data_IF_656650389000
#
_entry.id   IF_656650389000
#
_cell.length_a   1.000
_cell.length_b   1.000
_cell.length_c   1.000
_cell.angle_alpha   90.00
_cell.angle_beta   90.00
_cell.angle_gamma   90.00
#
_symmetry.space_group_name_H-M   'P 1'
#
loop_
_entity.id
_entity.type
_entity.pdbx_description
1 polymer ?
#
# COMPACT_ATOMS: atom_id res chain seq x y z
N UNK A 1 25.14 39.17 -45.03
CA UNK A 1 23.82 40.07 -44.76
C UNK A 1 22.78 39.86 -44.52
N UNK A 2 21.81 39.18 -44.26
CA UNK A 2 21.87 38.47 -43.19
C UNK A 2 20.53 37.42 -43.46
N UNK A 3 20.65 36.07 -42.77
CA UNK A 3 19.67 35.26 -42.88
C UNK A 3 18.69 35.82 -41.71
N UNK A 4 17.19 35.57 -41.60
CA UNK A 4 16.16 35.30 -41.09
C UNK A 4 15.69 34.25 -40.76
N UNK A 5 16.07 33.58 -40.02
CA UNK A 5 15.35 32.69 -39.11
C UNK A 5 14.81 32.86 -37.56
N UNK A 6 13.38 33.58 -38.33
CA UNK A 6 12.36 33.55 -37.28
C UNK A 6 12.11 33.06 -35.79
N UNK A 7 12.98 33.17 -34.95
CA UNK A 7 12.66 32.01 -33.58
C UNK A 7 11.40 31.78 -33.38
N UNK A 8 11.17 30.15 -32.97
CA UNK A 8 10.26 29.55 -32.28
C UNK A 8 9.84 30.42 -31.02
N UNK A 9 9.23 30.75 -30.46
CA UNK A 9 8.31 30.90 -29.18
C UNK A 9 8.77 29.67 -28.13
N UNK A 10 9.75 29.73 -27.11
CA UNK A 10 9.93 28.40 -26.11
C UNK A 10 8.70 29.05 -25.24
N UNK A 11 7.69 28.74 -25.09
CA UNK A 11 6.47 29.26 -24.66
C UNK A 11 5.86 27.76 -24.34
N UNK A 12 5.92 26.97 -24.23
CA UNK A 12 5.41 25.40 -23.12
C UNK A 12 6.30 25.62 -22.23
N UNK A 13 4.81 25.34 -21.59
CA UNK A 13 5.21 25.40 -19.97
C UNK A 13 5.94 23.81 -19.69
N UNK A 14 6.92 23.32 -18.75
CA UNK A 14 7.18 21.96 -18.91
C UNK A 14 6.53 20.97 -18.28
N UNK A 15 6.21 20.35 -19.57
CA UNK A 15 5.54 18.61 -19.30
C UNK A 15 5.94 17.96 -18.69
N UNK A 16 6.65 18.62 -17.08
CA UNK A 16 7.25 17.62 -15.92
C UNK A 16 6.69 18.82 -14.94
N UNK A 17 6.39 18.10 -13.65
CA UNK A 17 6.43 18.99 -12.39
C UNK A 17 8.15 19.54 -12.41
N UNK A 18 8.30 20.55 -12.31
CA UNK A 18 9.77 21.29 -11.70
C UNK A 18 11.01 20.36 -11.45
N UNK A 19 11.76 19.10 -11.81
CA UNK A 19 12.33 18.44 -11.36
C UNK A 19 13.40 18.70 -9.73
N UNK A 20 13.79 20.78 -9.70
CA UNK A 20 14.11 21.40 -8.96
C UNK A 20 13.49 21.19 -7.48
N UNK A 21 12.07 21.59 -7.75
CA UNK A 21 10.82 20.83 -7.02
C UNK A 21 11.29 19.77 -6.15
N UNK A 22 11.18 18.92 -7.16
CA UNK A 22 11.23 17.58 -6.24
C UNK A 22 12.54 17.14 -5.99
N UNK A 23 13.45 17.78 -6.03
CA UNK A 23 14.87 17.76 -5.12
C UNK A 23 14.62 18.59 -4.21
N UNK A 24 14.07 19.86 -3.99
CA UNK A 24 14.35 21.06 -3.28
C UNK A 24 12.98 20.70 -1.97
N UNK A 25 11.93 20.47 -2.41
CA UNK A 25 10.98 20.23 -1.50
C UNK A 25 10.37 18.98 -0.97
N UNK A 26 10.13 18.66 0.45
CA UNK A 26 9.83 17.32 1.04
C UNK A 26 8.56 17.13 0.55
N UNK A 27 8.18 15.85 0.27
CA UNK A 27 7.02 14.53 0.02
C UNK A 27 5.68 15.60 0.79
N UNK A 28 6.22 15.62 2.00
CA UNK A 28 4.95 16.15 2.67
C UNK A 28 4.32 17.69 2.31
N UNK A 29 5.11 18.57 2.32
CA UNK A 29 4.51 20.04 2.10
C UNK A 29 4.06 19.58 0.41
N UNK A 30 4.51 18.71 -0.24
CA UNK A 30 3.86 18.76 -1.80
C UNK A 30 2.35 18.23 -1.45
N UNK A 31 2.65 17.33 -1.43
CA UNK A 31 1.19 16.21 -0.95
C UNK A 31 0.54 17.04 -0.18
N UNK A 32 0.27 17.93 0.82
CA UNK A 32 -0.19 19.13 1.55
C UNK A 32 -0.87 20.46 0.40
N UNK A 33 0.16 20.64 -0.51
CA UNK A 33 -0.07 21.54 -1.44
C UNK A 33 -1.28 21.38 -2.44
N UNK A 34 -0.74 20.11 -2.97
CA UNK A 34 -2.04 19.68 -3.52
C UNK A 34 -3.61 19.45 -3.28
N UNK A 35 -3.47 18.43 -1.86
CA UNK A 35 -4.78 18.88 -1.30
C UNK A 35 -5.43 20.49 -1.11
N UNK A 36 -4.36 20.98 -0.65
CA UNK A 36 -4.80 22.59 -0.45
C UNK A 36 -5.59 23.34 -1.92
N UNK A 37 -4.92 23.16 -2.84
CA UNK A 37 -5.35 23.55 -3.95
C UNK A 37 -6.50 22.46 -4.81
N UNK A 38 -6.77 21.53 -4.51
CA UNK A 38 -7.69 20.99 -5.37
C UNK A 38 -8.95 21.20 -4.44
N UNK A 39 -8.94 21.39 -2.99
CA UNK A 39 -9.95 21.77 -1.98
C UNK A 39 -10.40 23.17 -2.26
N UNK A 40 -9.45 24.07 -1.95
CA UNK A 40 -9.87 25.52 -3.14
C UNK A 40 -10.70 25.54 -4.20
N UNK A 41 -10.12 24.44 -5.16
CA UNK A 41 -10.87 24.79 -6.18
C UNK A 41 -11.92 24.00 -6.56
N UNK A 42 -12.56 23.23 -5.38
CA UNK A 42 -13.98 22.62 -4.73
C UNK A 42 -13.73 21.12 -5.47
N UNK A 43 -12.65 20.85 -6.23
CA UNK A 43 -12.37 19.57 -7.15
C UNK A 43 -12.63 18.38 -5.91
N UNK A 44 -12.19 18.84 -4.66
CA UNK A 44 -12.03 17.37 -3.61
C UNK A 44 -12.26 17.94 -2.35
N UNK A 45 -13.24 17.63 -1.52
CA UNK A 45 -13.42 17.70 0.06
C UNK A 45 -12.34 17.23 0.69
N UNK A 46 -11.80 18.12 1.89
CA UNK A 46 -10.88 17.16 3.24
C UNK A 46 -11.26 15.51 3.52
N UNK A 47 -13.15 15.53 3.66
CA UNK A 47 -13.74 14.71 4.48
C UNK A 47 -13.74 13.39 3.16
N UNK A 48 -13.48 13.62 2.00
CA UNK A 48 -13.12 12.60 0.91
C UNK A 48 -11.71 11.46 1.05
N UNK A 49 -10.64 12.51 1.15
CA UNK A 49 -9.37 12.28 1.83
C UNK A 49 -9.38 11.59 2.92
N UNK A 50 -9.73 11.77 4.12
CA UNK A 50 -10.06 11.28 5.29
C UNK A 50 -10.83 10.32 5.24
N UNK A 51 -11.88 9.71 4.52
CA UNK A 51 -12.70 8.88 4.42
C UNK A 51 -11.78 7.65 3.67
N UNK A 52 -11.03 7.72 2.64
CA UNK A 52 -9.84 6.72 1.77
C UNK A 52 -9.57 6.49 2.56
N UNK A 53 -8.36 7.58 3.51
CA UNK A 53 -7.58 6.95 4.40
C UNK A 53 -7.72 6.21 5.21
N UNK A 54 -9.09 6.24 6.25
CA UNK A 54 -9.89 5.65 7.25
C UNK A 54 -9.83 4.35 6.80
N UNK A 55 -10.39 4.05 5.84
CA UNK A 55 -11.07 2.89 4.67
C UNK A 55 -10.11 1.93 4.59
N UNK A 56 -8.61 2.22 4.28
CA UNK A 56 -7.79 1.86 3.90
C UNK A 56 -6.85 1.40 5.14
N UNK A 57 -6.22 2.35 5.74
CA UNK A 57 -5.71 1.69 7.00
C UNK A 57 -6.90 1.42 8.22
N UNK A 58 -7.91 1.31 8.11
CA UNK A 58 -8.75 0.92 9.44
C UNK A 58 -9.88 -0.54 9.03
N UNK A 59 -10.32 -0.41 7.86
CA UNK A 59 -11.24 -1.00 7.73
C UNK A 59 -11.04 -2.16 6.41
N UNK A 60 -10.08 -1.93 5.29
CA UNK A 60 -9.74 -3.21 4.40
C UNK A 60 -8.49 -3.99 5.04
N UNK A 61 -8.51 -5.24 5.12
CA UNK A 61 -7.50 -6.00 5.19
C UNK A 61 -7.63 -7.32 4.96
N UNK A 62 -6.65 -8.08 5.05
CA UNK A 62 -6.15 -9.52 4.20
C UNK A 62 -7.60 -10.56 4.71
N UNK A 63 -8.05 -10.14 6.04
CA UNK A 63 -8.90 -11.08 6.53
C UNK A 63 -10.38 -11.28 5.91
N UNK A 64 -10.72 -10.48 4.70
CA UNK A 64 -11.80 -10.30 4.04
C UNK A 64 -11.65 -11.71 2.72
N UNK A 65 -10.08 -11.88 2.40
CA UNK A 65 -9.74 -12.44 1.32
C UNK A 65 -9.62 -14.46 2.45
N UNK A 66 -8.78 -14.41 3.54
CA UNK A 66 -8.74 -15.26 4.47
C UNK A 66 -10.09 -16.30 4.74
N UNK A 67 -11.47 -15.15 4.31
CA UNK A 67 -12.82 -16.00 4.84
C UNK A 67 -13.56 -16.72 3.59
N UNK A 68 -13.21 -16.07 2.29
CA UNK A 68 -13.15 -16.48 1.32
C UNK A 68 -12.89 -17.59 1.04
N UNK A 69 -11.49 -17.77 1.38
CA UNK A 69 -10.61 -19.12 0.90
C UNK A 69 -10.88 -20.10 1.78
N UNK A 70 -11.59 -19.50 3.10
CA UNK A 70 -11.97 -20.73 4.03
C UNK A 70 -13.64 -21.36 3.77
N UNK A 71 -14.31 -20.07 3.21
CA UNK A 71 -15.91 -20.69 2.42
C UNK A 71 -15.67 -21.51 1.51
N UNK A 72 -14.59 -21.76 0.71
CA UNK A 72 -14.11 -22.66 -0.33
C UNK A 72 -13.63 -23.76 -0.27
N UNK A 73 -12.93 -23.41 1.07
CA UNK A 73 -12.51 -24.87 1.32
C UNK A 73 -13.80 -25.87 2.16
N UNK A 74 -14.95 -25.37 2.61
CA UNK A 74 -15.75 -25.71 3.03
C UNK A 74 -17.31 -25.60 2.43
N UNK A 75 -17.38 -25.16 1.24
CA UNK A 75 -18.81 -25.05 0.43
C UNK A 75 -17.96 -25.32 -1.10
N UNK A 76 -18.43 -26.83 -1.36
CA UNK A 76 -17.67 -27.11 -3.12
C UNK A 76 -18.87 -26.28 -3.91
N UNK A 77 -20.22 -25.84 -3.57
CA UNK A 77 -21.05 -25.14 -4.35
C UNK A 77 -20.46 -23.84 -4.64
N UNK A 78 -19.91 -22.93 -3.28
CA UNK A 78 -19.23 -21.91 -3.18
C UNK A 78 -18.11 -21.53 -3.23
N UNK A 79 -17.36 -22.66 -3.46
CA UNK A 79 -15.98 -22.70 -4.72
C UNK A 79 -16.39 -23.15 -5.65
N UNK A 80 -16.72 -23.87 -6.49
CA UNK A 80 -17.35 -23.55 -8.09
C UNK A 80 -17.99 -22.12 -8.53
N UNK A 81 -18.62 -21.18 -7.60
CA UNK A 81 -19.44 -19.77 -7.66
C UNK A 81 -17.76 -18.86 -7.92
N UNK A 82 -16.96 -19.31 -6.62
CA UNK A 82 -15.83 -18.72 -6.51
C UNK A 82 -14.91 -18.18 -7.97
N UNK A 83 -14.92 -19.61 -8.48
CA UNK A 83 -13.68 -19.83 -9.36
C UNK A 83 -14.64 -18.95 -11.01
N UNK A 84 -15.99 -18.95 -11.23
CA UNK A 84 -16.49 -18.26 -12.25
C UNK A 84 -16.93 -17.01 -12.55
N UNK A 85 -17.27 -16.68 -11.19
CA UNK A 85 -17.35 -15.47 -10.56
C UNK A 85 -16.93 -14.74 -9.59
N UNK A 86 -15.54 -14.41 -9.20
CA UNK A 86 -14.75 -13.70 -7.78
C UNK A 86 -15.91 -12.66 -7.26
N UNK A 87 -16.44 -11.63 -7.81
CA UNK A 87 -16.76 -10.48 -7.51
C UNK A 87 -18.26 -10.49 -6.97
N UNK A 88 -19.37 -11.45 -7.52
CA UNK A 88 -20.39 -12.24 -6.91
C UNK A 88 -20.43 -13.30 -5.31
N UNK A 89 -19.08 -14.08 -5.58
CA UNK A 89 -18.95 -14.82 -4.75
C UNK A 89 -18.23 -14.16 -3.31
N UNK A 90 -17.41 -12.76 -3.82
CA UNK A 90 -17.01 -12.10 -2.72
C UNK A 90 -18.04 -11.26 -2.32
N UNK A 91 -19.10 -10.79 -2.69
CA UNK A 91 -20.25 -9.73 -2.52
C UNK A 91 -21.32 -10.44 -0.96
N UNK A 92 -21.62 -11.98 -1.29
CA UNK A 92 -22.16 -12.77 -0.72
C UNK A 92 -21.94 -12.86 0.99
N UNK A 93 -20.11 -11.84 1.39
CA UNK A 93 -19.53 -12.46 2.49
C UNK A 93 -19.59 -11.03 2.67
N UNK A 94 -20.44 -10.22 2.61
CA UNK A 94 -21.05 -8.73 2.60
C UNK A 94 -19.12 -8.09 2.63
N UNK A 95 -18.83 -8.01 1.37
CA UNK A 95 -17.20 -7.48 0.45
C UNK A 95 -17.62 -6.80 -0.21
N UNK A 96 -17.55 -5.44 -0.27
CA UNK A 96 -17.55 -4.70 -1.66
C UNK A 96 -16.29 -4.82 -2.05
N UNK A 97 -16.62 -5.24 -3.64
CA UNK A 97 -15.35 -5.13 -4.47
C UNK A 97 -15.61 -4.05 -5.09
N UNK A 98 -14.89 -3.27 -5.81
CA UNK A 98 -15.42 -1.86 -6.81
C UNK A 98 -16.04 -2.65 -8.03
N UNK A 99 -16.70 -2.79 -8.32
CA UNK A 99 -16.65 -3.67 -9.64
C UNK A 99 -17.57 -2.64 -10.70
N UNK A 100 -16.81 -1.49 -11.17
CA UNK A 100 -17.14 -0.59 -11.92
C UNK A 100 -15.67 -0.93 -12.84
N UNK A 101 -14.71 -1.03 -11.62
CA UNK A 101 -13.32 -0.68 -12.75
C UNK A 101 -12.32 -1.98 -12.56
N UNK A 102 -13.08 -3.09 -11.94
CA UNK A 102 -12.13 -4.00 -11.64
C UNK A 102 -12.84 -5.26 -11.72
N UNK A 103 -12.33 -6.70 -12.63
CA UNK A 103 -12.49 -8.27 -12.64
C UNK A 103 -11.25 -8.72 -11.34
N UNK A 104 -12.23 -9.12 -10.19
CA UNK A 104 -11.53 -10.55 -9.83
C UNK A 104 -11.67 -11.78 -10.06
N UNK A 105 -10.83 -12.42 -10.03
CA UNK A 105 -10.55 -13.73 -10.60
C UNK A 105 -9.19 -14.33 -9.24
N UNK A 106 -10.60 -15.64 -9.24
CA UNK A 106 -9.50 -16.70 -8.43
C UNK A 106 -9.00 -17.74 -8.71
N UNK A 107 -7.65 -17.60 -8.56
CA UNK A 107 -6.86 -18.40 -9.38
C UNK A 107 -6.31 -20.15 -8.50
N UNK A 108 -6.65 -21.18 -8.77
CA UNK A 108 -6.57 -22.18 -7.35
C UNK A 108 -5.44 -23.24 -7.80
N UNK A 109 -4.84 -23.28 -6.42
CA UNK A 109 -3.89 -24.00 -6.49
C UNK A 109 -4.17 -25.66 -6.43
N UNK A 110 -3.17 -26.08 -7.22
CA UNK A 110 -3.30 -28.16 -7.09
C UNK A 110 -2.31 -28.99 -6.62
N UNK A 111 -2.40 -30.04 -6.75
CA UNK A 111 -0.85 -30.92 -6.18
C UNK A 111 0.08 -30.75 -7.50
N UNK A 112 -0.92 -30.58 -8.66
CA UNK A 112 0.17 -29.87 -9.88
C UNK A 112 0.58 -29.28 -10.58
N UNK A 113 -0.11 -27.77 -9.60
CA UNK A 113 0.44 -26.32 -9.89
C UNK A 113 -0.15 -25.72 -8.98
N UNK A 114 0.94 -24.17 -8.94
CA UNK A 114 1.20 -23.48 -8.01
C UNK A 114 1.04 -22.09 -8.73
N UNK A 115 0.06 -21.45 -8.75
CA UNK A 115 -0.13 -20.22 -8.81
C UNK A 115 0.66 -18.98 -8.20
N UNK A 116 1.20 -18.01 -9.25
CA UNK A 116 2.08 -16.67 -7.92
C UNK A 116 1.80 -15.54 -8.89
N UNK A 117 1.01 -14.41 -8.67
CA UNK A 117 0.28 -13.24 -8.86
C UNK A 117 0.96 -11.74 -9.12
N UNK A 118 1.75 -10.94 -9.53
CA UNK A 118 2.75 -9.93 -9.76
C UNK A 118 1.50 -9.01 -10.46
N UNK A 119 2.08 -8.20 -10.47
CA UNK A 119 1.73 -6.72 -11.37
C UNK A 119 3.16 -6.10 -11.76
N UNK A 120 3.89 -6.34 -12.80
CA UNK A 120 5.10 -6.13 -13.69
C UNK A 120 4.97 -4.66 -13.78
N UNK A 121 4.19 -3.97 -14.22
CA UNK A 121 4.03 -2.55 -14.70
C UNK A 121 3.75 -1.73 -13.26
N UNK A 122 3.21 -2.13 -12.09
CA UNK A 122 3.21 -0.90 -10.72
C UNK A 122 3.12 -1.89 -9.64
N UNK A 123 1.49 -1.64 -8.98
CA UNK A 123 1.10 -2.92 -7.96
C UNK A 123 -0.37 -2.73 -7.86
N UNK A 124 -1.02 -3.42 -9.36
CA UNK A 124 -2.62 -3.92 -9.10
C UNK A 124 -2.53 -4.86 -8.34
N UNK A 125 -3.26 -4.48 -7.17
CA UNK A 125 -4.14 -5.45 -6.21
C UNK A 125 -5.40 -5.60 -5.82
N UNK A 126 -5.48 -6.74 -5.54
CA UNK A 126 -7.40 -6.93 -4.78
C UNK A 126 -7.47 -6.12 -3.53
N UNK A 127 -6.97 -5.05 -3.66
CA UNK A 127 -7.51 -4.65 -1.96
C UNK A 127 -8.63 -5.00 -1.20
N UNK A 128 -10.11 -4.68 -1.96
CA UNK A 128 -11.03 -5.50 -1.05
C UNK A 128 -11.20 -6.42 -0.69
N UNK A 129 -10.14 -7.22 -0.81
CA UNK A 129 -10.03 -9.10 -0.26
C UNK A 129 -8.49 -8.84 0.59
N UNK A 130 -7.25 -8.16 0.11
CA UNK A 130 -6.06 -8.69 0.04
C UNK A 130 -5.24 -7.04 1.12
N UNK A 131 -6.22 -6.21 1.16
CA UNK A 131 -5.50 -4.78 2.05
C UNK A 131 -4.99 -4.07 0.85
N UNK A 132 -3.88 -3.48 1.34
CA UNK A 132 -2.76 -2.93 0.62
C UNK A 132 -1.87 -3.75 -0.17
N UNK A 133 -1.33 -3.48 -0.95
CA UNK A 133 0.12 -4.49 -1.38
C UNK A 133 1.45 -4.32 -0.56
N UNK A 134 2.13 -5.46 -0.07
CA UNK A 134 3.23 -5.35 0.55
C UNK A 134 4.15 -4.70 0.10
N UNK A 135 5.05 -4.36 1.17
CA UNK A 135 6.36 -2.91 0.43
C UNK A 135 7.19 -4.34 -0.85
N UNK A 136 7.66 -5.47 -0.29
CA UNK A 136 7.87 -6.35 -1.37
C UNK A 136 7.32 -6.58 -2.69
N UNK A 137 6.42 -6.72 -2.78
CA UNK A 137 5.23 -6.58 -4.35
C UNK A 137 5.14 -5.51 -5.09
N UNK A 138 5.48 -4.06 -4.20
CA UNK A 138 5.64 -3.42 -5.03
C UNK A 138 7.48 -2.69 -5.49
N UNK A 139 8.46 -3.57 -5.27
CA UNK A 139 9.61 -3.94 -5.43
C UNK A 139 10.33 -4.02 -6.72
N UNK A 140 11.08 -3.22 -7.81
CA UNK A 140 11.15 -3.76 -8.49
C UNK A 140 11.93 -5.43 -9.15
N UNK A 141 12.55 -5.51 -8.26
CA UNK A 141 13.51 -6.73 -7.96
C UNK A 141 12.32 -8.08 -8.07
N UNK A 142 11.20 -7.95 -7.32
CA UNK A 142 9.85 -8.62 -7.27
C UNK A 142 9.40 -9.06 -8.83
N UNK A 143 8.73 -7.66 -9.13
CA UNK A 143 7.97 -7.38 -10.10
C UNK A 143 9.19 -7.58 -11.53
N UNK A 144 10.37 -8.09 -11.38
CA UNK A 144 11.03 -8.34 -12.49
C UNK A 144 11.30 -10.23 -12.83
N UNK A 145 11.71 -9.86 -11.53
CA UNK A 145 12.28 -11.60 -11.04
C UNK A 145 11.17 -12.41 -11.38
N UNK A 146 10.18 -12.76 -10.31
CA UNK A 146 9.11 -13.23 -10.26
C UNK A 146 8.61 -13.59 -12.29
N UNK A 147 8.47 -13.45 -12.74
CA UNK A 147 7.65 -13.50 -14.45
C UNK A 147 9.00 -14.49 -15.00
N UNK A 148 10.20 -13.76 -14.78
CA UNK A 148 11.65 -14.72 -15.60
C UNK A 148 12.01 -16.39 -14.46
N UNK A 149 12.32 -16.05 -13.49
CA UNK A 149 12.40 -17.26 -12.63
C UNK A 149 11.67 -17.42 -11.48
N UNK A 150 10.54 -17.73 -11.40
CA UNK A 150 9.62 -17.94 -10.65
C UNK A 150 9.51 -18.65 -9.64
N UNK A 151 10.49 -19.94 -9.88
CA UNK A 151 10.39 -20.88 -8.79
C UNK A 151 11.76 -20.96 -8.29
N UNK A 152 13.00 -20.14 -8.90
CA UNK A 152 14.24 -19.32 -8.28
C UNK A 152 13.84 -18.61 -6.89
N UNK A 153 13.08 -17.23 -7.33
CA UNK A 153 12.28 -16.68 -6.66
C UNK A 153 11.71 -17.01 -5.07
N UNK A 154 10.30 -17.98 -5.25
CA UNK A 154 10.21 -19.04 -4.32
C UNK A 154 10.96 -19.07 -3.28
N UNK A 155 11.78 -20.16 -3.76
CA UNK A 155 12.29 -21.18 -2.93
C UNK A 155 14.03 -20.28 -2.22
N UNK A 156 14.44 -18.90 -2.93
CA UNK A 156 15.51 -18.29 -2.01
C UNK A 156 14.87 -17.14 -1.32
N UNK A 157 13.78 -16.62 -2.11
CA UNK A 157 13.27 -15.28 -1.31
C UNK A 157 11.94 -15.60 0.21
N UNK A 158 11.01 -16.87 0.06
CA UNK A 158 9.63 -16.80 0.69
C UNK A 158 9.99 -18.54 1.22
N UNK A 159 11.34 -19.22 1.21
CA UNK A 159 11.50 -20.30 1.63
C UNK A 159 10.09 -21.45 0.94
N UNK A 160 9.74 -20.92 0.09
CA UNK A 160 8.53 -22.21 -1.26
C UNK A 160 8.99 -22.81 -1.50
N UNK A 161 9.99 -24.11 -1.68
CA UNK A 161 10.55 -24.91 -2.37
C UNK A 161 9.88 -25.87 -2.62
N UNK A 162 9.33 -25.74 -4.36
CA UNK A 162 8.17 -26.07 -5.16
C UNK A 162 9.05 -27.68 -5.33
N UNK A 163 8.38 -28.85 -5.91
CA UNK A 163 8.82 -29.85 -6.45
C UNK A 163 8.97 -29.70 -7.69
N UNK A 164 9.78 -30.30 -8.60
CA UNK A 164 10.02 -30.09 -10.09
C UNK A 164 9.06 -30.60 -11.05
N UNK A 165 8.03 -31.41 -10.47
CA UNK A 165 7.09 -31.39 -11.55
C UNK A 165 5.60 -31.06 -11.12
N UNK A 166 5.69 -29.91 -10.27
CA UNK A 166 4.47 -28.94 -10.07
C UNK A 166 4.41 -27.84 -11.17
N UNK A 167 3.67 -27.70 -11.71
CA UNK A 167 3.99 -26.51 -12.91
C UNK A 167 3.41 -24.83 -11.79
N UNK A 168 4.10 -23.87 -12.10
CA UNK A 168 4.31 -22.64 -11.28
C UNK A 168 3.92 -21.75 -12.69
N UNK A 169 2.32 -21.19 -12.31
CA UNK A 169 2.01 -20.10 -12.86
C UNK A 169 2.11 -18.85 -12.48
N UNK A 170 2.29 -18.04 -13.41
CA UNK A 170 2.87 -16.31 -12.86
C UNK A 170 1.46 -16.05 -13.40
N UNK A 171 0.59 -15.03 -12.51
CA UNK A 171 -0.51 -14.11 -13.34
C UNK A 171 0.06 -13.09 -12.86
N UNK A 172 -0.02 -12.52 -14.28
CA UNK A 172 0.28 -10.49 -14.68
C UNK A 172 -1.08 -9.83 -14.38
N UNK A 173 -1.32 -9.36 -13.43
CA UNK A 173 -2.40 -7.85 -12.91
C UNK A 173 -2.28 -6.58 -13.93
N UNK A 174 -2.21 -6.90 -15.18
CA UNK A 174 -2.59 -5.92 -16.19
C UNK A 174 -4.39 -5.38 -16.17
N UNK A 175 -4.04 -4.20 -16.47
CA UNK A 175 -5.52 -3.58 -17.03
C UNK A 175 -6.34 -3.68 -15.88
N UNK A 176 -7.64 -4.13 -15.74
CA UNK A 176 -8.73 -4.46 -14.98
C UNK A 176 -8.77 -5.79 -14.55
N UNK A 177 -8.18 -6.34 -14.57
CA UNK A 177 -8.17 -7.66 -13.61
C UNK A 177 -7.42 -7.68 -12.23
N UNK A 178 -7.83 -8.28 -11.61
CA UNK A 178 -6.85 -8.32 -10.41
C UNK A 178 -7.31 -10.05 -9.94
N UNK A 179 -6.27 -11.07 -9.47
CA UNK A 179 -5.96 -12.48 -9.15
C UNK A 179 -5.73 -12.44 -7.53
N UNK A 180 -6.12 -12.80 -6.83
CA UNK A 180 -6.23 -14.24 -5.55
C UNK A 180 -6.24 -15.48 -5.76
N UNK A 181 -5.09 -15.56 -5.24
CA UNK A 181 -5.09 -17.23 -5.39
C UNK A 181 -5.73 -18.02 -3.98
N UNK A 182 -6.34 -19.11 -4.78
CA UNK A 182 -7.33 -19.87 -3.82
C UNK A 182 -5.92 -21.14 -3.60
N UNK A 183 -5.11 -20.86 -1.90
CA UNK A 183 -4.78 -21.93 -1.72
C UNK A 183 -5.21 -23.74 -1.59
N UNK A 184 -4.56 -24.37 -1.55
CA UNK A 184 -4.39 -25.48 -1.26
C UNK A 184 -4.97 -25.93 0.29
N UNK A 185 -5.86 -26.44 0.80
CA UNK A 185 -6.17 -26.92 2.12
C UNK A 185 -5.28 -27.38 2.91
N UNK A 186 -4.52 -27.04 3.85
CA UNK A 186 -3.76 -28.10 4.50
C UNK A 186 -4.19 -29.19 4.92
N UNK A 187 -3.43 -30.82 5.13
CA UNK A 187 -3.91 -31.54 5.67
C UNK A 187 -3.83 -31.60 7.10
N UNK A 188 -5.11 -32.27 7.65
CA UNK A 188 -5.01 -32.13 9.33
C UNK A 188 -5.69 -31.38 9.45
N UNK A 189 -6.38 -30.65 8.57
CA UNK A 189 -7.48 -29.45 8.97
C UNK A 189 -8.93 -30.25 8.84
N UNK A 190 -9.30 -31.22 8.55
CA UNK A 190 -10.35 -31.60 7.81
C UNK A 190 -11.73 -31.32 8.74
N UNK A 191 -11.28 -31.61 10.58
CA UNK A 191 -12.15 -31.26 11.12
C UNK A 191 -12.14 -29.37 12.21
N UNK A 192 -11.93 -29.31 11.30
CA UNK A 192 -11.54 -27.80 11.70
C UNK A 192 -12.73 -26.76 11.44
N UNK A 193 -13.34 -26.56 11.64
CA UNK A 193 -14.61 -24.86 11.59
C UNK A 193 -14.29 -23.91 10.52
N UNK A 194 -14.82 -23.20 9.90
CA UNK A 194 -14.59 -22.58 9.24
C UNK A 194 -13.82 -21.00 9.34
N UNK A 195 -14.18 -20.73 10.82
CA UNK A 195 -13.47 -19.59 11.19
C UNK A 195 -11.59 -20.27 11.61
N UNK A 196 -11.68 -21.22 12.02
CA UNK A 196 -10.81 -21.62 12.53
C UNK A 196 -9.69 -22.02 11.04
N UNK A 197 -9.98 -22.84 10.35
CA UNK A 197 -9.24 -22.14 9.31
C UNK A 197 -8.97 -20.85 8.16
N UNK A 198 -10.21 -20.18 8.34
CA UNK A 198 -9.51 -18.59 8.11
C UNK A 198 -8.57 -18.07 8.97
N UNK A 199 -7.81 -18.67 10.24
CA UNK A 199 -6.96 -18.70 11.03
C UNK A 199 -5.84 -18.87 10.26
N UNK A 200 -5.82 -20.05 9.32
CA UNK A 200 -4.50 -20.56 8.78
C UNK A 200 -4.17 -19.74 7.04
N UNK A 201 -4.77 -19.14 6.89
CA UNK A 201 -5.20 -18.51 5.44
C UNK A 201 -4.23 -16.86 5.83
N UNK A 202 -2.96 -17.23 5.14
CA UNK A 202 -1.98 -15.92 5.00
C UNK A 202 -2.45 -15.04 4.10
N UNK A 203 -2.24 -13.77 3.86
CA UNK A 203 -2.03 -12.77 3.03
C UNK A 203 -1.11 -13.78 1.87
N UNK A 204 0.02 -14.01 2.11
CA UNK A 204 1.82 -14.15 1.76
C UNK A 204 0.51 -15.87 0.65
N UNK A 205 -0.14 -16.70 1.43
CA UNK A 205 -0.29 -17.81 0.10
C UNK A 205 -1.31 -17.61 -0.79
N UNK A 206 -1.99 -16.17 -0.45
CA UNK A 206 -3.60 -15.52 -1.35
C UNK A 206 -2.66 -15.18 -2.40
N UNK A 207 -1.49 -14.30 -2.09
CA UNK A 207 -0.76 -13.90 -3.70
C UNK A 207 0.02 -15.07 -3.80
N UNK A 208 0.40 -16.42 -3.81
CA UNK A 208 1.06 -17.49 -4.10
C UNK A 208 2.35 -16.92 -3.68
N UNK A 209 2.73 -16.74 -2.80
CA UNK A 209 4.30 -16.43 -2.52
C UNK A 209 4.81 -17.57 -1.14
N UNK A 210 3.44 -17.99 -0.86
CA UNK A 210 3.77 -19.62 0.54
C UNK A 210 2.61 -20.76 -0.40
N UNK A 211 3.31 -21.62 0.83
CA UNK A 211 2.30 -22.67 0.63
C UNK A 211 1.94 -23.20 1.90
N UNK A 212 0.44 -22.96 2.71
CA UNK A 212 0.19 -23.72 3.37
C UNK A 212 0.65 -24.55 3.75
N UNK A 213 1.01 -25.08 5.52
CA UNK A 213 1.32 -26.66 5.91
C UNK A 213 2.47 -27.04 5.60
N UNK A 214 3.58 -26.12 4.64
CA UNK A 214 4.88 -26.81 4.77
C UNK A 214 5.39 -26.58 6.10
N UNK A 215 4.90 -25.59 7.21
CA UNK A 215 6.03 -25.41 8.19
C UNK A 215 6.56 -23.81 7.80
N UNK A 216 6.10 -23.24 6.60
CA UNK A 216 6.16 -21.89 6.99
C UNK A 216 4.96 -21.26 7.20
N UNK A 217 5.26 -19.81 7.71
CA UNK A 217 4.97 -19.09 8.92
C UNK A 217 3.03 -19.53 9.29
N UNK A 218 2.38 -19.52 10.21
CA UNK A 218 1.58 -19.51 10.95
C UNK A 218 1.16 -18.23 10.83
N UNK A 219 -0.43 -17.92 10.00
CA UNK A 219 -0.86 -16.80 10.32
C UNK A 219 -0.46 -15.77 11.36
N UNK A 220 0.02 -14.38 11.05
CA UNK A 220 0.38 -13.43 12.41
C UNK A 220 -0.34 -12.27 11.56
N UNK A 221 -2.09 -12.49 12.31
CA UNK A 221 -2.51 -11.63 12.77
C UNK A 221 -3.21 -11.35 13.86
N UNK A 222 -2.98 -10.77 15.48
CA UNK A 222 -3.76 -10.10 16.08
C UNK A 222 -4.34 -11.05 16.72
N UNK A 223 -4.28 -11.77 17.28
CA UNK A 223 -5.17 -12.66 17.95
C UNK A 223 -4.25 -12.83 19.24
N UNK A 224 -5.31 -11.70 20.62
CA UNK A 224 -4.57 -12.10 21.99
C UNK A 224 -4.31 -13.76 22.48
N UNK A 225 -3.00 -14.02 22.81
CA UNK A 225 -2.70 -15.10 23.35
C UNK A 225 -3.19 -15.13 25.01
N UNK A 226 -4.64 -15.81 24.85
CA UNK A 226 -4.97 -15.79 26.34
C UNK A 226 -3.72 -17.20 26.80
N UNK A 227 -3.19 -16.23 27.62
CA UNK A 227 -1.99 -17.50 28.38
C UNK A 227 -2.55 -18.94 29.19
N UNK A 228 -2.14 -20.50 28.44
CA UNK A 228 -2.57 -21.27 29.10
C UNK A 228 -1.41 -22.15 29.66
N UNK A 229 -1.39 -22.38 31.18
CA UNK A 229 -0.18 -22.50 32.00
C UNK A 229 0.67 -24.03 31.40
N UNK A 230 1.84 -23.77 32.13
CA UNK A 230 3.22 -24.66 31.96
C UNK A 230 2.46 -25.90 32.88
N UNK A 231 2.59 -26.85 32.24
CA UNK A 231 2.69 -28.23 33.01
C UNK A 231 4.24 -28.97 32.42
N UNK A 232 4.91 -28.75 33.14
CA UNK A 232 6.32 -29.43 33.34
C UNK A 232 5.90 -31.27 33.98
N UNK A 233 6.02 -32.06 32.81
CA UNK A 233 7.17 -32.84 32.71
C UNK A 233 8.22 -33.61 32.12
N UNK A 234 9.19 -33.76 32.25
CA UNK A 234 10.48 -34.29 31.81
C UNK A 234 10.12 -35.72 31.25
N UNK A 235 10.69 -36.53 30.49
CA UNK A 235 10.99 -37.93 30.29
C UNK A 235 12.32 -37.72 28.95
N UNK A 236 13.52 -37.87 28.99
CA UNK A 236 14.55 -38.48 28.15
C UNK A 236 14.55 -39.81 27.68
N UNK A 237 14.42 -40.21 26.17
CA UNK A 237 15.49 -41.13 25.60
C UNK A 237 14.94 -41.71 24.43
N UNK A 238 15.86 -41.37 23.33
CA UNK A 238 15.92 -42.55 22.43
C UNK A 238 15.98 -42.18 20.96
N UNK A 239 17.23 -41.80 20.16
CA UNK A 239 17.83 -42.29 19.52
C UNK A 239 17.58 -42.18 17.85
N UNK A 240 17.95 -41.44 16.97
CA UNK A 240 18.38 -41.02 15.74
C UNK A 240 17.74 -41.61 14.25
N UNK A 241 17.67 -40.55 13.27
CA UNK A 241 18.60 -41.02 11.89
C UNK A 241 18.67 -39.36 11.12
N UNK A 242 19.60 -38.77 11.41
CA UNK A 242 20.18 -37.77 10.29
C UNK A 242 20.42 -38.11 9.00
N UNK A 243 19.93 -37.42 7.94
CA UNK A 243 21.02 -36.53 7.42
C UNK A 243 20.82 -35.25 6.99
N UNK A 244 22.19 -35.05 7.19
CA UNK A 244 22.28 -33.44 7.11
C UNK A 244 22.44 -33.14 5.46
N UNK A 245 21.71 -31.56 5.42
CA UNK A 245 22.01 -30.98 4.40
C UNK A 245 22.22 -29.69 5.19
N UNK A 246 23.29 -29.36 5.40
CA UNK A 246 23.54 -28.10 5.92
C UNK A 246 23.30 -26.99 4.52
N UNK A 247 22.36 -26.20 4.90
CA UNK A 247 22.37 -25.12 4.13
C UNK A 247 22.80 -23.94 4.69
N UNK A 248 24.24 -23.41 4.14
CA UNK A 248 24.61 -22.03 4.71
C UNK A 248 23.17 -20.82 4.29
N UNK A 249 22.80 -20.90 5.21
CA UNK A 249 21.57 -19.61 5.04
C UNK A 249 22.23 -18.11 5.47
N UNK A 250 23.68 -17.99 5.17
CA UNK A 250 24.62 -16.46 5.72
C UNK A 250 23.84 -15.52 4.94
N UNK A 251 23.87 -14.14 5.09
CA UNK A 251 23.47 -13.19 4.71
C UNK A 251 22.51 -13.15 3.79
N UNK A 252 21.61 -13.19 3.46
CA UNK A 252 19.91 -12.56 3.32
C UNK A 252 18.74 -12.24 4.03
N UNK A 253 18.38 -11.21 4.64
CA UNK A 253 17.19 -11.37 5.42
C UNK A 253 16.19 -11.65 4.05
N UNK A 254 15.08 -12.86 4.66
CA UNK A 254 13.95 -13.01 3.74
C UNK A 254 12.85 -12.34 4.39
N UNK A 255 12.01 -11.64 3.60
CA UNK A 255 10.97 -10.86 3.86
C UNK A 255 9.97 -11.58 4.55
N UNK A 256 10.36 -10.91 5.80
CA UNK A 256 9.10 -11.54 6.88
C UNK A 256 8.00 -10.79 6.75
N UNK A 257 7.08 -11.51 6.71
CA UNK A 257 5.80 -10.82 7.19
C UNK A 257 5.52 -9.61 7.98
N UNK A 258 5.67 -8.78 7.32
CA UNK A 258 5.40 -7.31 8.04
C UNK A 258 4.19 -7.26 7.85
N UNK A 259 3.17 -7.73 9.13
CA UNK A 259 1.73 -7.41 9.13
C UNK A 259 1.64 -6.53 10.64
N UNK A 260 2.62 -6.17 11.28
CA UNK A 260 2.50 -5.77 12.43
C UNK A 260 2.62 -3.83 12.26
N UNK A 261 3.16 -3.73 11.13
CA UNK A 261 3.58 -2.39 10.93
C UNK A 261 2.44 -1.25 10.45
N UNK A 262 2.48 0.02 10.62
CA UNK A 262 1.44 0.70 10.03
C UNK A 262 1.32 0.47 8.26
N UNK A 263 -0.10 0.84 8.45
CA UNK A 263 -0.33 0.50 6.48
C UNK A 263 0.74 1.31 5.62
N UNK A 264 0.97 2.64 5.87
CA UNK A 264 2.02 3.63 5.44
C UNK A 264 3.00 3.80 6.12
N UNK A 265 4.36 4.06 5.79
CA UNK A 265 5.03 4.60 7.10
C UNK A 265 5.03 6.01 7.40
N UNK A 266 4.67 6.64 6.63
CA UNK A 266 4.10 7.92 6.93
C UNK A 266 2.84 8.74 6.25
N UNK A 267 2.98 9.54 6.99
CA UNK A 267 1.62 10.20 6.61
C UNK A 267 1.26 11.00 5.36
N UNK A 268 2.08 11.43 4.67
CA UNK A 268 2.35 11.84 3.37
C UNK A 268 2.72 11.15 2.08
N UNK A 269 2.41 9.75 2.33
CA UNK A 269 2.35 8.40 1.63
C UNK A 269 0.73 8.29 1.57
N UNK A 270 0.27 8.21 2.93
CA UNK A 270 -1.57 7.98 2.93
C UNK A 270 -2.09 9.04 2.47
N UNK A 271 -1.97 10.20 2.59
CA UNK A 271 -2.23 11.81 2.05
C UNK A 271 -2.16 11.34 0.53
N UNK A 272 -0.93 10.95 -0.08
CA UNK A 272 -1.30 11.27 -1.26
C UNK A 272 -1.63 9.79 -2.19
N UNK A 273 -1.73 9.20 -1.64
CA UNK A 273 -2.43 7.76 -1.97
C UNK A 273 -3.65 7.90 -1.94
N UNK A 274 -4.57 8.66 -0.80
CA UNK A 274 -5.89 9.22 -0.87
C UNK A 274 -6.51 10.29 -2.04
N UNK A 275 -5.59 11.17 -1.79
CA UNK A 275 -5.57 12.22 -3.13
C UNK A 275 -6.28 11.83 -4.69
N UNK A 276 -5.39 10.66 -5.15
CA UNK A 276 -5.48 9.88 -6.48
C UNK A 276 -6.62 9.39 -6.58
N UNK A 277 -6.65 8.42 -5.05
CA UNK A 277 -8.02 7.62 -5.12
C UNK A 277 -9.41 8.21 -5.29
N UNK A 278 -9.36 9.38 -4.07
CA UNK A 278 -10.66 10.48 -4.72
C UNK A 278 -10.55 11.00 -5.43
N UNK A 279 -9.84 11.01 -6.15
CA UNK A 279 -9.82 12.52 -7.42
C UNK A 279 -10.14 11.62 -8.76
N UNK A 280 -9.81 10.41 -8.89
CA UNK A 280 -10.32 9.33 -10.03
C UNK A 280 -11.67 9.31 -9.91
N UNK A 281 -12.46 9.74 -11.22
CA UNK A 281 -13.44 9.52 -11.64
C UNK A 281 -13.86 8.52 -13.06
N UNK A 282 -14.70 7.22 -12.96
CA UNK A 282 -14.42 6.98 -14.13
C UNK A 282 -15.67 7.32 -15.19
N UNK A 283 -16.51 8.25 -14.98
CA UNK A 283 -17.61 8.77 -15.48
C UNK A 283 -17.09 9.99 -15.96
N UNK A 284 -15.22 10.57 -15.75
CA UNK A 284 -14.87 11.70 -16.34
C UNK A 284 -13.82 11.50 -17.14
N UNK A 285 -14.23 11.46 -18.70
CA UNK A 285 -12.94 11.58 -19.35
C UNK A 285 -11.34 11.93 -19.21
N UNK A 286 -10.13 11.32 -19.30
CA UNK A 286 -9.12 12.24 -18.37
C UNK A 286 -9.15 12.13 -17.48
N UNK A 287 -9.89 11.84 -16.09
CA UNK A 287 -10.07 11.21 -15.06
C UNK A 287 -10.05 10.01 -14.06
N UNK A 288 -10.25 9.16 -15.01
CA UNK A 288 -10.36 7.87 -14.95
C UNK A 288 -9.00 6.92 -14.04
N UNK A 289 -9.12 6.23 -13.69
CA UNK A 289 -8.28 5.01 -12.86
C UNK A 289 -6.94 4.97 -13.81
N UNK A 290 -7.62 4.55 -14.41
CA UNK A 290 -6.45 4.06 -15.73
C UNK A 290 -5.70 5.10 -16.25
N UNK A 291 -5.88 6.43 -16.41
CA UNK A 291 -5.38 7.48 -16.89
C UNK A 291 -4.31 7.83 -15.77
N UNK A 292 -4.81 7.19 -14.30
CA UNK A 292 -3.74 8.05 -13.81
C UNK A 292 -2.50 6.79 -13.05
N UNK A 293 -3.25 5.18 -13.71
CA UNK A 293 -2.07 4.32 -13.42
C UNK A 293 -1.35 3.88 -14.73
N UNK A 294 -1.37 4.56 -15.76
CA UNK A 294 -0.33 5.19 -17.06
C UNK A 294 0.63 6.25 -16.43
N UNK A 295 0.18 7.30 -15.58
CA UNK A 295 0.90 8.15 -15.44
C UNK A 295 2.17 7.42 -14.06
N UNK A 296 1.53 6.74 -13.41
CA UNK A 296 2.28 6.10 -12.48
C UNK A 296 3.43 4.99 -12.85
N UNK A 297 2.95 4.37 -13.79
CA UNK A 297 3.56 3.07 -14.30
C UNK A 297 4.70 4.04 -15.32
N UNK A 298 4.71 5.23 -16.11
CA UNK A 298 5.03 5.94 -16.57
C UNK A 298 6.41 6.52 -15.51
N UNK A 299 6.02 7.31 -14.57
CA UNK A 299 7.43 7.55 -13.73
C UNK A 299 8.42 6.34 -13.09
N UNK A 300 7.12 4.69 -12.37
CA UNK A 300 8.10 3.78 -12.18
C UNK A 300 8.88 3.01 -13.13
N UNK A 301 8.52 3.57 -14.53
CA UNK A 301 9.98 2.93 -15.38
C UNK A 301 10.88 4.32 -15.87
N UNK A 302 10.50 5.15 -15.23
CA UNK A 302 11.82 6.32 -15.62
C UNK A 302 12.72 6.38 -14.41
N UNK A 303 12.03 6.19 -13.42
CA UNK A 303 12.85 6.31 -11.88
C UNK A 303 11.92 5.06 -11.01
N UNK A 304 12.47 3.53 -11.73
CA UNK A 304 12.07 2.53 -10.45
C UNK A 304 12.44 2.25 -8.92
N UNK A 305 13.15 3.21 -8.24
CA UNK A 305 13.39 3.44 -7.22
C UNK A 305 14.40 2.05 -6.36
N UNK A 306 14.67 2.17 -5.22
CA UNK A 306 15.76 1.24 -4.50
C UNK A 306 15.01 -0.20 -4.68
N UNK A 307 15.84 -1.40 -5.06
CA UNK A 307 15.81 -2.55 -5.40
C UNK A 307 14.70 -3.42 -4.32
N UNK A 308 15.58 -3.06 -3.31
CA UNK A 308 14.67 -3.31 -2.11
C UNK A 308 12.84 -3.04 -2.01
N UNK A 309 12.42 -2.35 -2.65
CA UNK A 309 11.12 -1.67 -2.81
C UNK A 309 10.87 -0.44 -1.95
N UNK A 310 11.88 0.47 -1.32
CA UNK A 310 11.50 1.29 0.45
C UNK A 310 10.39 2.35 -0.33
N UNK A 311 9.35 1.99 0.80
CA UNK A 311 7.52 2.57 0.40
C UNK A 311 7.83 3.93 0.25
N UNK A 312 9.37 4.57 0.71
CA UNK A 312 9.11 6.17 0.38
C UNK A 312 9.59 6.50 -0.93
N UNK A 313 10.24 5.72 -2.03
CA UNK A 313 10.57 5.50 -3.17
C UNK A 313 9.29 5.19 -4.02
N UNK A 314 8.88 4.36 -3.69
CA UNK A 314 6.92 3.67 -4.41
C UNK A 314 6.31 5.41 -4.51
N UNK A 315 6.23 5.66 -3.00
CA UNK A 315 5.15 6.50 -2.68
C UNK A 315 5.28 8.20 -3.65
N UNK A 316 7.21 8.08 -3.46
CA UNK A 316 7.06 9.64 -4.42
C UNK A 316 7.18 9.08 -5.62
N UNK A 317 7.35 8.05 -5.83
CA UNK A 317 6.88 8.06 -7.54
C UNK A 317 4.94 8.33 -7.72
N UNK A 318 4.33 7.92 -6.66
CA UNK A 318 3.02 7.85 -6.85
C UNK A 318 2.37 9.45 -6.83
N UNK A 319 3.48 10.23 -5.98
CA UNK A 319 3.12 11.53 -5.21
C UNK A 319 3.52 12.12 -6.68
N UNK A 320 4.69 11.76 -7.41
CA UNK A 320 5.03 12.73 -9.08
C UNK A 320 4.25 12.65 -9.95
N UNK A 321 3.31 11.00 -10.00
CA UNK A 321 2.98 10.68 -10.76
C UNK A 321 1.23 11.52 -10.69
N UNK A 322 0.89 11.95 -9.84
CA UNK A 322 -0.17 12.63 -8.87
C UNK A 322 -0.10 14.17 -9.32
N UNK A 323 0.86 14.43 -9.35
CA UNK A 323 1.79 16.23 -9.63
C UNK A 323 1.42 16.14 -10.90
N UNK A 324 1.88 15.33 -12.09
CA UNK A 324 1.79 15.58 -13.56
C UNK A 324 0.81 15.49 -14.24
N UNK A 325 0.03 14.26 -13.41
CA UNK A 325 -1.19 14.44 -13.36
C UNK A 325 -2.27 15.18 -13.82
N UNK A 326 -2.26 15.97 -12.24
CA UNK A 326 -2.83 17.35 -11.96
C UNK A 326 -2.97 18.51 -13.07
N UNK A 327 -1.08 19.05 -13.50
CA UNK A 327 -0.66 19.75 -13.73
C UNK A 327 -0.95 19.84 -15.67
N UNK A 328 -0.87 18.48 -16.30
CA UNK A 328 -1.53 18.22 -17.50
C UNK A 328 -2.57 18.56 -17.86
N UNK A 329 -3.15 17.81 -16.80
CA UNK A 329 -4.90 18.33 -17.00
C UNK A 329 -5.69 19.53 -16.86
N UNK A 330 -4.95 20.53 -16.40
CA UNK A 330 -5.37 21.89 -16.03
C UNK A 330 -5.98 21.83 -14.86
N UNK A 331 -5.88 20.82 -14.03
CA UNK A 331 -6.78 21.18 -12.60
C UNK A 331 -5.79 21.70 -11.55
N UNK A 332 -4.78 21.95 -11.54
CA UNK A 332 -3.29 22.82 -11.10
C UNK A 332 -2.58 23.47 -11.90
N UNK A 333 -2.41 24.76 -11.57
CA UNK A 333 -1.27 24.93 -12.19
C UNK A 333 -0.29 25.09 -11.61
N UNK A 334 0.88 25.03 -12.87
CA UNK A 334 2.45 24.38 -12.07
C UNK A 334 3.33 25.62 -11.10
N UNK A 335 2.80 26.87 -11.42
CA UNK A 335 3.36 28.00 -10.65
C UNK A 335 2.65 28.10 -9.50
N UNK A 336 1.33 27.92 -9.31
CA UNK A 336 0.56 27.85 -8.12
C UNK A 336 1.10 26.83 -6.96
N UNK A 337 1.04 25.64 -7.68
CA UNK A 337 1.60 24.39 -7.03
C UNK A 337 2.89 24.73 -6.34
N UNK A 338 3.96 25.10 -7.22
CA UNK A 338 5.24 25.57 -6.36
C UNK A 338 5.46 26.63 -5.90
N UNK A 339 4.30 27.39 -6.03
CA UNK A 339 4.33 28.53 -4.65
C UNK A 339 3.61 28.20 -3.11
N UNK A 340 2.44 27.13 -3.14
CA UNK A 340 2.11 26.62 -2.13
C UNK A 340 2.86 25.71 -1.72
N UNK A 341 3.56 24.43 -2.50
CA UNK A 341 4.35 23.45 -1.67
C UNK A 341 5.48 24.46 -1.13
N UNK A 342 6.86 25.45 -1.29
CA UNK A 342 6.92 25.89 -0.88
C UNK A 342 6.79 27.06 0.81
N UNK A 343 5.41 27.63 0.68
CA UNK A 343 4.42 28.29 1.41
C UNK A 343 4.71 26.84 2.49
N UNK A 344 4.22 25.85 2.66
CA UNK A 344 4.35 24.58 3.51
C UNK A 344 5.40 23.75 3.91
N UNK A 345 6.60 24.27 2.96
CA UNK A 345 7.73 23.84 3.38
C UNK A 345 8.44 25.01 4.24
N UNK A 346 8.43 26.22 4.05
CA UNK A 346 8.72 27.43 4.61
C UNK A 346 8.23 27.73 5.89
N UNK A 347 6.91 26.65 6.27
CA UNK A 347 5.64 26.89 7.60
C UNK A 347 5.16 27.93 7.59
N UNK A 348 4.83 29.06 5.93
CA UNK A 348 4.01 29.69 6.04
C UNK A 348 2.71 29.59 6.07
N UNK A 349 2.11 27.90 6.00
CA UNK A 349 0.69 27.38 6.02
C UNK A 349 1.15 25.88 6.44
N UNK A 350 0.19 25.39 7.14
CA UNK A 350 0.33 24.44 7.87
C UNK A 350 -0.81 23.48 7.58
N UNK A 351 -1.09 21.88 8.39
CA UNK A 351 -2.06 20.97 8.33
C UNK A 351 -3.53 21.62 8.89
N UNK A 352 -2.98 22.70 9.36
CA UNK A 352 -5.10 23.04 10.37
C UNK A 352 -5.66 23.52 9.09
N UNK A 353 -5.23 23.55 7.74
CA UNK A 353 -5.97 23.92 6.64
C UNK A 353 -7.32 23.05 6.47
N UNK A 354 -6.75 21.43 6.55
CA UNK A 354 -7.10 20.81 6.14
C UNK A 354 -8.45 19.63 7.76
N UNK A 355 -7.67 20.41 8.59
CA UNK A 355 -8.31 19.35 10.10
C UNK A 355 -8.85 20.22 11.20
N UNK A 356 -10.02 20.11 11.64
CA UNK A 356 -10.61 20.79 12.87
C UNK A 356 -9.97 19.28 13.57
N UNK A 357 -8.94 19.60 14.23
CA UNK A 357 -8.80 18.87 15.26
C UNK A 357 -7.93 17.50 15.10
N UNK A 358 -7.14 17.22 14.23
CA UNK A 358 -6.32 15.71 14.02
C UNK A 358 -5.11 15.57 15.08
N UNK A 359 -5.75 14.19 15.52
CA UNK A 359 -4.27 13.95 16.66
C UNK A 359 -3.28 13.58 15.59
N UNK A 360 -3.20 13.49 14.66
CA UNK A 360 -1.69 13.37 13.74
C UNK A 360 -1.23 14.73 13.89
N UNK A 361 -1.95 16.06 13.33
CA UNK A 361 -0.92 17.36 13.63
C UNK A 361 -0.59 17.57 14.53
N UNK A 362 -0.33 16.99 16.03
CA UNK A 362 1.15 16.49 17.26
C UNK A 362 2.00 16.14 16.52
N UNK A 363 2.56 16.07 15.66
CA UNK A 363 3.91 15.51 14.96
C UNK A 363 4.73 16.93 15.09
N UNK A 364 3.99 17.90 14.86
CA UNK A 364 4.60 19.53 14.22
C UNK A 364 4.22 20.25 15.54
N UNK A 365 5.04 19.92 16.67
CA UNK A 365 6.30 20.97 17.46
C UNK A 365 6.89 21.59 16.98
N UNK A 366 6.47 22.90 16.80
CA UNK A 366 7.26 24.42 16.11
C UNK A 366 8.56 24.47 17.70
N UNK A 367 9.51 24.51 16.79
CA UNK A 367 10.79 24.71 17.52
C UNK A 367 10.37 26.21 18.48
N UNK A 368 10.25 25.79 19.84
CA UNK A 368 9.98 26.94 20.47
C UNK A 368 11.55 28.05 20.47
N UNK A 369 11.85 28.85 19.93
CA UNK A 369 12.65 30.16 20.12
C UNK A 369 12.54 31.80 19.65
N UNK A 370 12.13 32.35 20.56
CA UNK A 370 12.45 33.94 19.63
C UNK A 370 11.44 35.05 19.72
N UNK A 371 10.58 35.71 20.26
CA UNK A 371 10.75 36.89 20.18
C UNK A 371 10.51 37.52 21.38
N UNK A 372 11.72 38.21 22.15
CA UNK A 372 11.54 39.11 23.37
C UNK A 372 11.17 40.30 22.49
N UNK A 373 10.06 40.92 23.11
CA UNK A 373 10.28 42.97 22.42
C UNK A 373 9.34 43.78 22.96
N UNK A 374 9.05 43.49 24.39
CA UNK A 374 9.19 44.93 24.93
C UNK A 374 7.41 45.85 25.17
N UNK A 375 6.95 45.82 25.78
CA UNK A 375 6.65 47.18 26.34
C UNK A 375 6.36 47.27 28.24
N UNK A 376 7.06 48.22 28.57
CA UNK A 376 7.36 49.23 29.78
C UNK A 376 6.16 49.72 30.73
N UNK A 377 6.18 49.61 31.96
CA UNK A 377 5.61 50.85 32.35
C UNK A 377 5.07 50.36 33.72
N UNK A 378 4.73 50.39 35.27
CA UNK A 378 3.36 50.90 36.17
C UNK A 378 3.89 50.09 36.98
N UNK A 379 4.91 51.07 38.21
CA UNK A 379 4.89 50.31 39.44
C UNK A 379 4.27 51.15 39.86
N UNK A 380 2.71 50.54 40.81
CA UNK A 380 2.33 51.25 41.75
C UNK A 380 1.74 50.84 43.13
N UNK A 381 2.46 50.36 43.74
CA UNK A 381 1.53 50.64 45.24
C UNK A 381 0.30 50.85 45.38
N UNK A 382 -0.49 50.12 45.88
CA UNK A 382 -1.75 50.35 47.16
C UNK A 382 -2.56 49.40 47.54
N UNK A 383 -2.09 48.57 48.48
CA UNK A 383 -3.07 48.18 49.59
C UNK A 383 -4.77 48.41 49.58
N UNK A 384 -4.89 46.91 50.19
CA UNK A 384 -6.04 47.38 51.14
C UNK A 384 -7.62 47.04 50.39
N UNK A 385 -8.31 45.94 50.72
CA UNK A 385 -9.97 46.24 51.18
C UNK A 385 -10.54 44.66 50.65
N UNK A 386 -10.88 43.86 50.92
CA UNK A 386 -12.06 43.69 51.96
C UNK A 386 -13.64 43.51 50.72
N UNK A 387 -14.15 42.37 50.87
CA UNK A 387 -15.31 41.98 50.50
C UNK A 387 -16.09 42.17 48.91
N UNK A 388 -16.91 41.22 48.20
CA UNK A 388 -17.44 40.47 48.80
C UNK A 388 -18.00 39.22 48.21
#
# INVERSE_FOLDING_TARGET
>A
MTDDHGARDDDDPPSHPDPELRDGIDPQSRARALQSLLTEKGILSTDAVDEVIATYEGDVGPMNGARVVARAWTDPEYREWLLADGIEAVADLDISVNDEVMELRVVENSEDTHNVVVCTLCSCYPWAVLGLPPTWYKSPAYRSRVVDEPRALLREEFDTDLADDVDVEVWDSNSEVRYMVLPQRPEGTEDMSEAELAELVSRNAMIGVERLGDGGAIASDGGARAARGGGDTGGEAGARTDPTTDFDTADKPVPRVDDDGPTFAEPWMARSFALAVALTDEDESGRAWDDFQAELVAELEADPGAEDGSDADYYGAWLAALERFLTERDLVDGADFSARATAFADGDRNAHEFVEGDPHAHADQLPEDHAEGAHHHGHDDHDHGHHH
#
